data_IF_718557877506
#
_entry.id   IF_718557877506
#
_cell.length_a   1.000
_cell.length_b   1.000
_cell.length_c   1.000
_cell.angle_alpha   90.00
_cell.angle_beta   90.00
_cell.angle_gamma   90.00
#
_symmetry.space_group_name_H-M   'P 1'
#
loop_
_entity.id
_entity.type
_entity.pdbx_description
1 polymer ?
#
# COMPACT_ATOMS: atom_id res chain seq x y z
N UNK A 1 -0.86 8.02 20.57
CA UNK A 1 -0.07 7.36 20.94
C UNK A 1 0.69 6.63 20.01
N UNK A 2 2.03 6.68 19.46
CA UNK A 2 2.32 6.16 18.66
C UNK A 2 2.97 4.77 19.18
N UNK A 3 2.37 3.61 18.19
CA UNK A 3 2.56 1.97 18.59
C UNK A 3 4.20 2.02 18.34
N UNK A 4 5.19 1.70 18.39
CA UNK A 4 6.08 1.12 18.19
C UNK A 4 6.30 0.17 17.49
N UNK A 5 6.78 0.15 15.78
CA UNK A 5 6.16 -0.69 15.34
C UNK A 5 7.48 -2.02 15.50
N UNK A 6 6.83 -2.99 15.00
CA UNK A 6 7.86 -4.32 15.61
C UNK A 6 8.44 -4.26 14.30
N UNK A 7 10.07 -5.19 14.47
CA UNK A 7 10.77 -5.43 13.53
C UNK A 7 10.33 -5.98 12.18
N UNK A 8 9.26 -6.50 12.10
CA UNK A 8 8.32 -7.23 10.57
C UNK A 8 7.74 -6.41 9.83
N UNK A 9 7.36 -5.21 11.23
CA UNK A 9 6.40 -4.22 10.14
C UNK A 9 7.41 -3.47 9.66
N UNK A 10 8.52 -3.14 10.24
CA UNK A 10 9.65 -2.11 9.63
C UNK A 10 10.32 -2.95 8.59
N UNK A 11 10.41 -3.99 8.15
CA UNK A 11 10.85 -5.06 7.58
C UNK A 11 10.26 -4.95 6.04
N UNK A 12 8.47 -4.84 6.72
CA UNK A 12 7.41 -5.02 5.52
C UNK A 12 7.31 -3.13 4.61
N UNK A 13 7.52 -1.87 5.67
CA UNK A 13 7.99 -0.66 4.99
C UNK A 13 8.98 -0.38 4.31
N UNK A 14 10.29 -1.51 4.37
CA UNK A 14 11.18 -0.47 3.83
C UNK A 14 11.25 -0.26 2.02
N UNK A 15 10.24 -1.28 1.29
CA UNK A 15 10.27 -0.72 -0.14
C UNK A 15 10.08 0.43 0.14
N UNK A 16 9.13 1.22 0.51
CA UNK A 16 8.12 2.24 0.81
C UNK A 16 9.14 3.76 1.10
N UNK A 17 9.68 3.21 1.17
CA UNK A 17 10.65 4.67 2.26
C UNK A 17 11.73 5.09 0.79
N UNK A 18 11.03 6.73 0.96
CA UNK A 18 11.82 7.44 -0.52
C UNK A 18 12.87 7.78 0.07
N UNK A 19 13.84 7.22 -0.17
CA UNK A 19 15.54 8.21 -0.36
C UNK A 19 16.43 6.74 0.21
N UNK A 20 17.17 6.81 -0.73
CA UNK A 20 18.62 6.23 -0.93
C UNK A 20 18.77 4.94 -0.41
N UNK A 21 19.70 4.15 -0.30
CA UNK A 21 20.09 2.80 -0.09
C UNK A 21 20.94 3.13 1.02
N UNK A 22 20.68 2.15 1.87
CA UNK A 22 21.49 1.99 3.57
C UNK A 22 22.51 2.55 3.80
N UNK A 23 23.00 3.38 4.50
CA UNK A 23 24.43 4.25 4.41
C UNK A 23 24.76 2.96 5.74
N UNK A 24 26.07 2.91 5.45
CA UNK A 24 26.56 1.76 6.54
C UNK A 24 26.42 2.24 7.82
N UNK A 25 27.08 0.93 8.69
CA UNK A 25 26.46 1.26 10.25
C UNK A 25 27.50 1.40 10.86
N UNK A 26 27.59 2.82 11.33
CA UNK A 26 28.44 3.86 11.87
C UNK A 26 28.52 3.12 13.25
N UNK A 27 29.71 2.10 13.27
CA UNK A 27 30.26 2.06 14.69
C UNK A 27 31.57 3.33 14.56
N UNK A 28 30.52 3.98 15.46
CA UNK A 28 31.08 5.24 16.47
C UNK A 28 30.80 5.39 17.68
N UNK A 29 31.61 5.12 18.89
CA UNK A 29 31.68 4.93 19.97
C UNK A 29 30.60 6.73 20.03
N UNK A 30 29.52 7.05 19.93
CA UNK A 30 29.45 8.53 19.96
C UNK A 30 28.70 8.55 21.31
N UNK A 31 30.26 9.36 22.13
CA UNK A 31 30.23 9.58 23.38
C UNK A 31 29.28 11.12 24.02
N UNK A 32 27.48 10.74 23.82
CA UNK A 32 26.86 12.05 23.09
C UNK A 32 26.01 11.46 24.75
N UNK A 33 25.46 12.74 25.22
CA UNK A 33 24.77 12.61 26.13
C UNK A 33 23.16 12.14 25.49
N UNK A 34 22.37 11.34 26.55
CA UNK A 34 21.29 10.54 25.95
C UNK A 34 20.13 11.67 25.38
N UNK A 35 20.47 12.99 25.88
CA UNK A 35 19.42 14.17 25.26
C UNK A 35 19.67 14.62 23.97
N UNK A 36 21.27 14.50 23.14
CA UNK A 36 21.77 14.64 22.27
C UNK A 36 21.48 13.57 21.51
N UNK A 37 21.20 11.77 22.05
CA UNK A 37 20.83 10.61 21.24
C UNK A 37 19.52 11.01 21.01
N UNK A 38 18.42 11.09 21.59
CA UNK A 38 17.32 11.53 21.58
C UNK A 38 17.20 12.71 20.80
N UNK A 39 17.39 14.07 20.84
CA UNK A 39 16.92 15.13 19.94
C UNK A 39 17.94 14.61 18.43
N UNK A 40 18.57 14.18 17.76
CA UNK A 40 19.17 13.58 16.91
C UNK A 40 18.66 12.14 16.22
N UNK A 41 17.46 11.49 17.05
CA UNK A 41 16.73 10.96 16.76
C UNK A 41 15.57 11.23 16.47
N UNK A 42 14.98 12.51 16.88
CA UNK A 42 14.03 13.14 16.96
C UNK A 42 13.76 14.04 15.31
N UNK A 43 15.59 14.13 14.94
CA UNK A 43 15.32 15.17 13.86
C UNK A 43 14.96 14.07 13.12
N UNK A 44 15.77 12.96 13.11
CA UNK A 44 16.07 11.78 12.01
C UNK A 44 14.57 11.28 11.92
N UNK A 45 13.57 11.08 13.28
CA UNK A 45 12.11 10.62 12.74
C UNK A 45 10.90 11.61 12.27
N UNK A 46 11.46 13.40 12.53
CA UNK A 46 10.77 14.35 11.62
C UNK A 46 11.06 14.59 10.05
N UNK A 47 11.75 13.93 9.40
CA UNK A 47 11.74 13.66 8.28
C UNK A 47 10.68 12.72 7.56
N UNK A 48 9.55 14.10 7.58
CA UNK A 48 8.31 14.18 7.23
C UNK A 48 8.75 13.02 5.91
N UNK A 49 7.94 11.79 5.85
CA UNK A 49 8.11 10.58 4.95
C UNK A 49 7.28 10.98 3.32
N UNK A 50 7.82 11.90 2.49
CA UNK A 50 7.11 12.71 1.34
C UNK A 50 6.93 11.33 0.41
N UNK A 51 5.31 10.71 0.75
CA UNK A 51 4.65 10.12 0.14
C UNK A 51 3.96 10.65 -1.29
N UNK A 52 4.50 10.84 -2.81
CA UNK A 52 4.33 11.22 -3.59
C UNK A 52 2.85 11.56 -3.71
N UNK A 53 2.20 10.46 -3.41
CA UNK A 53 0.83 9.76 -4.22
C UNK A 53 -0.81 10.24 -2.66
N UNK A 54 0.40 10.79 -1.34
CA UNK A 54 -1.11 11.01 -0.59
C UNK A 54 -2.35 11.41 -1.60
N UNK A 55 -2.23 12.24 -2.12
CA UNK A 55 -3.62 12.35 -2.70
C UNK A 55 -4.33 11.85 -2.79
N UNK A 56 -3.84 10.68 -3.89
CA UNK A 56 -4.50 9.46 -4.28
C UNK A 56 -5.08 8.23 -3.81
N UNK A 57 -4.87 8.11 -2.28
CA UNK A 57 -5.40 7.74 -1.06
C UNK A 57 -6.53 8.08 -0.86
N UNK A 58 -7.05 7.23 -0.40
CA UNK A 58 -8.65 8.02 -0.65
C UNK A 58 -8.54 8.02 1.36
N UNK A 59 -9.25 8.70 1.90
CA UNK A 59 -8.86 9.24 3.07
C UNK A 59 -9.71 8.28 4.14
N UNK A 60 -9.91 7.08 3.87
CA UNK A 60 -10.88 6.02 4.56
C UNK A 60 -10.64 4.96 3.36
N UNK A 61 -9.81 3.74 3.48
CA UNK A 61 -9.09 2.69 3.05
C UNK A 61 -10.30 1.61 2.64
N UNK A 62 -11.88 2.33 3.00
CA UNK A 62 -13.09 1.15 2.64
C UNK A 62 -13.24 0.61 1.05
N UNK A 63 -12.51 1.42 0.13
CA UNK A 63 -13.01 1.12 -1.34
C UNK A 63 -12.65 -0.53 -1.87
N UNK A 64 -11.28 -1.24 -0.84
CA UNK A 64 -11.21 -2.56 -1.02
C UNK A 64 -12.01 -3.69 -0.09
N UNK A 65 -12.65 -2.64 0.97
CA UNK A 65 -13.46 -3.78 2.28
C UNK A 65 -14.72 -3.70 1.24
N UNK A 66 -14.91 -2.69 0.82
CA UNK A 66 -16.53 -2.95 -0.19
C UNK A 66 -16.57 -4.05 -0.97
N UNK A 67 -15.40 -3.20 -2.03
CA UNK A 67 -15.37 -4.44 -2.79
C UNK A 67 -15.22 -5.68 -2.48
N UNK A 68 -14.47 -6.36 -1.68
CA UNK A 68 -14.59 -7.70 -1.28
C UNK A 68 -15.89 -8.19 -0.62
N UNK A 69 -16.37 -7.42 0.10
CA UNK A 69 -17.68 -7.64 0.61
C UNK A 69 -18.90 -8.10 -0.55
N UNK A 70 -18.76 -7.20 -0.83
CA UNK A 70 -19.93 -6.91 -2.72
C UNK A 70 -19.60 -8.42 -3.27
N UNK A 71 -18.22 -8.85 -3.00
CA UNK A 71 -17.88 -10.14 -4.09
C UNK A 71 -17.94 -11.05 -3.61
N UNK A 72 -18.12 -11.25 -2.01
CA UNK A 72 -18.60 -12.10 -1.14
C UNK A 72 -20.37 -12.39 -1.69
N UNK A 73 -20.71 -11.68 -1.26
CA UNK A 73 -22.18 -11.33 -1.83
C UNK A 73 -22.82 -12.01 -2.73
N UNK A 74 -22.21 -11.58 -3.67
CA UNK A 74 -22.63 -11.63 -5.24
C UNK A 74 -22.20 -12.98 -5.54
N UNK A 75 -20.97 -13.66 -5.41
CA UNK A 75 -20.26 -14.67 -5.56
C UNK A 75 -20.05 -15.79 -4.59
N UNK A 76 -20.71 -15.27 -3.44
CA UNK A 76 -19.70 -16.46 -2.66
C UNK A 76 -20.42 -17.76 -2.63
N UNK A 77 -21.68 -17.94 -3.35
CA UNK A 77 -22.00 -19.18 -3.83
C UNK A 77 -21.73 -19.90 -4.94
N UNK A 78 -21.31 -19.29 -6.13
CA UNK A 78 -20.56 -19.34 -7.30
C UNK A 78 -18.95 -19.74 -7.06
N UNK A 79 -18.36 -18.73 -6.04
CA UNK A 79 -16.61 -18.94 -5.80
C UNK A 79 -16.16 -20.37 -6.15
N UNK A 80 -16.69 -21.46 -5.49
CA UNK A 80 -16.69 -23.03 -5.56
C UNK A 80 -16.38 -23.43 -7.06
N UNK A 81 -17.65 -23.15 -7.90
CA UNK A 81 -17.49 -23.36 -9.25
C UNK A 81 -16.87 -22.82 -10.34
N UNK A 82 -16.34 -21.35 -9.85
CA UNK A 82 -15.41 -21.00 -10.81
C UNK A 82 -13.89 -21.12 -10.51
N UNK A 83 -13.41 -21.19 -11.09
CA UNK A 83 -11.81 -20.76 -11.23
C UNK A 83 -11.50 -19.99 -10.61
N UNK A 84 -10.26 -19.57 -9.91
CA UNK A 84 -10.17 -18.28 -9.09
C UNK A 84 -9.76 -16.96 -10.18
N UNK A 85 -9.08 -17.23 -11.06
CA UNK A 85 -8.42 -16.48 -12.34
C UNK A 85 -9.44 -16.01 -13.03
N UNK A 86 -10.93 -16.66 -13.25
CA UNK A 86 -12.42 -16.18 -13.73
C UNK A 86 -13.03 -15.23 -12.85
N UNK A 87 -12.59 -15.49 -11.80
CA UNK A 87 -13.53 -14.43 -10.67
C UNK A 87 -12.89 -13.29 -10.55
N UNK A 88 -11.25 -13.64 -10.34
CA UNK A 88 -10.58 -11.95 -11.03
C UNK A 88 -10.68 -11.75 -12.13
N UNK A 89 -10.68 -11.74 -13.07
CA UNK A 89 -11.22 -11.09 -14.38
C UNK A 89 -12.53 -10.76 -13.95
N UNK A 90 -14.02 -11.65 -13.93
CA UNK A 90 -14.82 -10.68 -13.91
C UNK A 90 -15.02 -9.71 -12.74
N UNK A 91 -14.52 -9.90 -11.78
CA UNK A 91 -14.36 -8.64 -10.40
C UNK A 91 -13.83 -7.47 -11.22
N UNK A 92 -12.70 -7.65 -12.04
CA UNK A 92 -11.49 -6.39 -12.64
C UNK A 92 -12.43 -6.13 -13.45
N UNK A 93 -13.22 -6.72 -14.24
CA UNK A 93 -14.02 -5.98 -15.26
C UNK A 93 -14.75 -5.10 -14.81
N UNK A 94 -15.95 -5.51 -14.03
CA UNK A 94 -17.05 -5.51 -12.93
C UNK A 94 -16.72 -4.02 -12.52
N UNK A 95 -15.89 -3.46 -11.64
CA UNK A 95 -15.72 -2.71 -11.08
C UNK A 95 -14.75 -1.56 -11.96
N UNK A 96 -14.24 -1.59 -13.53
CA UNK A 96 -13.70 -0.55 -13.92
C UNK A 96 -14.64 -0.56 -15.02
N UNK A 97 -15.79 -0.60 -15.11
CA UNK A 97 -16.87 -0.38 -16.85
C UNK A 97 -16.42 0.93 -17.42
N UNK A 98 -15.92 1.88 -16.58
CA UNK A 98 -15.46 3.13 -17.78
C UNK A 98 -14.34 2.97 -18.72
N UNK A 99 -13.09 1.88 -18.10
CA UNK A 99 -12.09 1.74 -19.03
C UNK A 99 -12.37 0.70 -20.34
N UNK A 100 -13.31 -0.08 -19.99
CA UNK A 100 -13.49 -1.26 -21.31
C UNK A 100 -15.23 -0.94 -21.96
N UNK A 101 -15.72 0.35 -21.68
CA UNK A 101 -17.14 0.37 -23.01
C UNK A 101 -16.78 -0.54 -23.96
N UNK A 102 -17.92 -0.72 -24.59
CA UNK A 102 -18.44 -1.01 -25.52
C UNK A 102 -17.50 -0.39 -26.86
N UNK A 103 -17.31 0.98 -26.83
CA UNK A 103 -17.09 1.91 -28.19
C UNK A 103 -15.71 1.77 -28.17
N UNK A 104 -14.70 1.31 -26.88
CA UNK A 104 -13.06 1.28 -26.64
C UNK A 104 -13.43 -0.45 -27.35
N UNK A 105 -13.65 -1.35 -27.29
CA UNK A 105 -13.83 -2.65 -27.54
C UNK A 105 -14.14 -2.31 -29.20
N UNK A 106 -14.88 -1.91 -29.70
CA UNK A 106 -14.94 -1.44 -31.12
C UNK A 106 -14.01 -0.96 -32.40
N UNK A 107 -13.15 0.36 -31.72
CA UNK A 107 -11.99 0.60 -31.37
C UNK A 107 -11.07 -0.12 -32.24
N UNK A 108 -11.09 -1.51 -31.30
CA UNK A 108 -9.59 -1.78 -31.36
C UNK A 108 -9.92 -3.35 -32.45
N UNK A 109 -11.19 -3.24 -32.63
CA UNK A 109 -11.94 -4.36 -33.64
C UNK A 109 -11.44 -3.60 -34.97
N UNK A 110 -11.39 -2.76 -35.46
CA UNK A 110 -11.81 -2.14 -36.89
C UNK A 110 -9.67 -2.04 -36.98
#
# INVERSE_FOLDING_TARGET
KATRLTRAEKAALCPFACGGPPGPPADGEDEGSFVEHLEKRCKLAVEEQQYALLRSIPPTSNMGDRFFCLARVTFGHERNSLHPMTLEQILFLRQNPSYWDVRTVDSVRR
#
